data_IF_010134613930
#
_entry.id   IF_010134613930
#
_cell.length_a   1.000
_cell.length_b   1.000
_cell.length_c   1.000
_cell.angle_alpha   90.00
_cell.angle_beta   90.00
_cell.angle_gamma   90.00
#
_symmetry.space_group_name_H-M   'P 1'
#
loop_
_entity.id
_entity.type
_entity.pdbx_description
1 polymer ?
#
# COMPACT_ATOMS: atom_id res chain seq x y z
N UNK A 1 10.41 5.37 -20.80
CA UNK A 1 9.99 6.44 -22.00
C UNK A 1 8.69 6.09 -21.22
N UNK A 2 7.12 6.47 -20.95
CA UNK A 2 7.55 7.82 -20.65
C UNK A 2 7.36 8.18 -19.16
N UNK A 3 8.26 8.89 -19.03
CA UNK A 3 8.42 9.98 -17.79
C UNK A 3 7.18 11.21 -18.06
N UNK A 4 6.16 10.81 -18.00
CA UNK A 4 4.86 11.95 -18.20
C UNK A 4 4.99 12.04 -16.26
N UNK A 5 5.76 12.95 -16.18
CA UNK A 5 5.63 13.94 -14.87
C UNK A 5 4.00 13.82 -14.58
N UNK A 6 3.22 13.00 -13.78
CA UNK A 6 1.81 12.82 -13.79
C UNK A 6 1.75 14.17 -12.18
N UNK A 7 0.75 14.87 -12.74
CA UNK A 7 0.56 16.20 -11.49
C UNK A 7 -0.07 15.33 -10.70
N UNK A 8 0.58 15.92 -9.31
CA UNK A 8 -0.35 15.06 -7.99
C UNK A 8 -1.59 15.73 -7.57
N UNK A 9 -1.82 16.64 -7.94
CA UNK A 9 -2.97 17.22 -7.95
C UNK A 9 -4.51 16.68 -8.71
N UNK A 10 -3.80 16.06 -9.97
CA UNK A 10 -5.04 15.53 -10.48
C UNK A 10 -5.12 14.19 -9.61
N UNK A 11 -4.59 13.51 -8.86
CA UNK A 11 -5.14 12.72 -7.82
C UNK A 11 -5.84 13.04 -6.65
N UNK A 12 -6.31 14.29 -6.69
CA UNK A 12 -6.52 15.10 -5.29
C UNK A 12 -8.37 14.84 -5.65
N UNK A 13 -9.56 14.95 -4.71
CA UNK A 13 -8.61 14.39 -3.16
C UNK A 13 -8.47 12.72 -2.91
N UNK A 14 -7.53 12.88 -2.52
CA UNK A 14 -7.25 11.21 -1.83
C UNK A 14 -8.51 11.08 -1.06
N UNK A 15 -8.45 9.85 -0.60
CA UNK A 15 -9.07 9.06 -0.01
C UNK A 15 -7.86 8.36 0.81
N UNK A 16 -9.11 8.35 2.34
CA UNK A 16 -8.02 8.79 3.51
C UNK A 16 -7.31 6.71 3.59
N UNK A 17 -7.74 5.95 2.90
CA UNK A 17 -7.08 4.36 2.67
C UNK A 17 -5.93 4.97 1.39
N UNK A 18 -6.45 5.41 0.48
CA UNK A 18 -5.12 6.08 -0.33
C UNK A 18 -4.21 6.17 -0.11
N UNK A 19 -4.43 7.74 0.39
CA UNK A 19 -3.43 8.37 1.25
C UNK A 19 -2.02 7.48 2.24
N UNK A 20 -3.06 6.73 3.36
CA UNK A 20 -2.36 5.90 3.70
C UNK A 20 -1.70 4.64 3.62
N UNK A 21 -2.02 4.65 2.41
CA UNK A 21 -1.36 3.18 1.65
C UNK A 21 0.07 3.68 0.90
N UNK A 22 -0.12 5.40 0.58
CA UNK A 22 0.77 5.84 -0.42
C UNK A 22 2.26 5.83 0.72
N UNK A 23 1.36 6.55 1.81
CA UNK A 23 2.80 7.20 2.92
C UNK A 23 3.33 5.66 3.47
N UNK A 24 2.84 4.56 3.59
CA UNK A 24 3.37 3.09 4.04
C UNK A 24 4.46 2.73 2.68
N UNK A 25 4.62 3.18 1.40
CA UNK A 25 4.80 2.53 0.67
C UNK A 25 6.06 3.77 0.36
N UNK A 26 6.03 4.67 0.83
CA UNK A 26 7.29 6.15 0.64
C UNK A 26 8.80 5.79 0.08
N UNK A 27 8.86 4.74 1.62
CA UNK A 27 9.95 4.77 1.93
C UNK A 27 10.45 3.21 1.53
N UNK A 28 9.58 2.40 1.20
CA UNK A 28 9.90 0.99 0.81
C UNK A 28 8.19 0.26 0.32
N UNK A 29 9.07 -0.61 -0.82
CA UNK A 29 8.17 -1.84 -0.92
C UNK A 29 7.75 -2.34 -0.08
N UNK A 30 6.27 -3.28 0.05
CA UNK A 30 5.77 -3.68 1.53
C UNK A 30 4.95 -4.69 0.62
N UNK A 31 4.84 -6.15 1.23
CA UNK A 31 3.24 -6.82 1.19
C UNK A 31 2.22 -6.55 1.96
N UNK A 32 1.26 -6.65 1.10
CA UNK A 32 -0.08 -5.50 1.67
C UNK A 32 -0.35 -6.44 3.33
N UNK A 33 0.12 -7.20 3.39
CA UNK A 33 0.05 -7.75 5.24
C UNK A 33 0.82 -6.13 6.04
N UNK A 34 2.00 -6.21 5.36
CA UNK A 34 3.42 -5.06 5.82
C UNK A 34 2.35 -3.73 5.89
N UNK A 35 1.81 -3.26 4.76
CA UNK A 35 0.86 -2.36 4.39
C UNK A 35 -0.04 -2.22 5.91
N UNK A 36 -1.19 -3.01 5.58
CA UNK A 36 -2.16 -2.91 7.30
C UNK A 36 -1.64 -2.74 8.52
N UNK A 37 -0.46 -3.37 8.74
CA UNK A 37 0.29 -3.19 10.02
C UNK A 37 0.82 -1.96 10.19
N UNK A 38 1.61 -1.65 9.36
CA UNK A 38 2.10 -0.22 9.21
C UNK A 38 0.99 1.45 9.06
N UNK A 39 -0.18 1.11 8.36
CA UNK A 39 -1.28 2.18 8.35
C UNK A 39 -1.99 2.37 9.91
N UNK A 40 -2.24 1.03 10.80
CA UNK A 40 -2.27 0.55 11.93
C UNK A 40 -1.66 1.50 13.26
N UNK A 41 -0.03 1.11 12.94
CA UNK A 41 0.76 1.95 13.36
C UNK A 41 1.24 3.20 13.42
N UNK A 42 0.97 3.99 12.22
CA UNK A 42 1.33 5.37 11.50
C UNK A 42 0.33 5.85 12.11
N UNK A 43 -1.34 5.85 12.22
CA UNK A 43 -2.50 6.43 12.80
C UNK A 43 -2.85 5.59 14.40
N UNK A 44 -1.74 5.32 15.34
CA UNK A 44 -2.58 4.68 16.30
C UNK A 44 -3.68 4.34 16.40
N UNK A 45 -4.04 3.05 15.06
CA UNK A 45 -5.03 2.24 15.53
C UNK A 45 -6.28 3.27 15.42
N UNK A 46 -6.14 4.37 14.52
CA UNK A 46 -7.68 5.43 13.78
C UNK A 46 -7.85 5.21 12.55
N UNK A 47 -6.98 4.46 11.74
CA UNK A 47 -7.69 3.96 10.20
C UNK A 47 -7.18 2.24 10.61
N UNK A 48 -8.18 1.80 10.02
CA UNK A 48 -8.34 0.09 10.53
C UNK A 48 -8.32 -0.52 8.74
N UNK A 49 -7.71 -1.30 8.25
CA UNK A 49 -8.28 -1.60 6.81
C UNK A 49 -7.91 -3.07 6.78
N UNK A 50 -9.44 -3.71 6.49
CA UNK A 50 -9.68 -4.85 6.42
C UNK A 50 -9.10 -5.48 5.05
N UNK A 51 -8.58 -6.70 5.26
CA UNK A 51 -8.28 -6.99 3.78
C UNK A 51 -9.02 -7.02 2.30
N UNK A 52 -10.21 -6.98 2.39
CA UNK A 52 -11.05 -6.74 1.44
C UNK A 52 -10.77 -5.11 1.06
N UNK A 53 -10.86 -4.15 2.06
CA UNK A 53 -10.60 -2.40 1.50
C UNK A 53 -9.34 -2.48 1.14
N UNK A 54 -7.68 -3.46 1.89
CA UNK A 54 -6.99 -2.85 1.14
C UNK A 54 -6.75 -3.56 -0.37
N UNK A 55 -6.80 -4.84 -0.57
CA UNK A 55 -6.67 -4.82 -1.53
C UNK A 55 -7.66 -4.73 -2.69
N UNK A 56 -8.95 -4.16 -2.35
CA UNK A 56 -9.24 -3.23 -3.44
C UNK A 56 -9.26 -1.87 -3.98
N UNK A 57 -8.30 -1.36 -2.46
CA UNK A 57 -7.86 -0.38 -2.68
C UNK A 57 -6.39 0.21 -4.16
N UNK A 58 -5.56 -1.35 -3.59
CA UNK A 58 -4.16 -1.82 -4.63
C UNK A 58 -5.00 -1.81 -5.56
N UNK A 59 -5.95 -2.53 -6.13
CA UNK A 59 -6.34 -2.76 -7.69
C UNK A 59 -6.54 -1.58 -7.96
N UNK A 60 -7.47 -0.49 -7.56
CA UNK A 60 -8.09 0.89 -7.99
C UNK A 60 -6.49 1.79 -8.29
N UNK A 61 -5.05 1.50 -7.05
CA UNK A 61 -4.22 1.92 -7.07
C UNK A 61 -3.31 2.19 -8.56
N UNK A 62 -3.31 0.61 -8.64
CA UNK A 62 -2.53 0.08 -9.87
C UNK A 62 -2.77 0.44 -11.25
N UNK A 63 -4.83 0.28 -11.41
CA UNK A 63 -5.28 0.60 -12.58
C UNK A 63 -4.89 2.23 -12.37
N UNK A 64 -5.43 3.28 -11.62
CA UNK A 64 -4.52 5.02 -11.75
C UNK A 64 -3.46 4.86 -11.72
N UNK A 65 -2.05 3.86 -11.70
CA UNK A 65 -0.63 4.22 -12.21
C UNK A 65 0.09 5.10 -10.90
N UNK A 66 -0.51 4.87 -9.84
CA UNK A 66 -0.36 5.13 -8.83
C UNK A 66 0.80 4.30 -7.71
N UNK A 67 0.42 3.07 -8.35
CA UNK A 67 1.66 2.00 -7.63
C UNK A 67 1.54 1.13 -8.65
N UNK A 68 2.77 0.47 -8.27
CA UNK A 68 3.53 -0.86 -9.37
C UNK A 68 3.36 -1.82 -8.10
N UNK A 69 3.45 -3.45 -8.80
CA UNK A 69 4.14 -4.66 -8.66
C UNK A 69 5.81 -4.56 -8.42
N UNK A 70 6.10 -4.76 -7.66
CA UNK A 70 7.70 -4.87 -7.46
C UNK A 70 7.78 -6.42 -8.17
N UNK A 71 8.67 -6.37 -8.78
CA UNK A 71 9.96 -7.65 -9.35
C UNK A 71 9.86 -8.53 -8.08
N UNK A 72 10.06 -8.21 -7.12
CA UNK A 72 10.47 -9.02 -5.80
C UNK A 72 9.52 -9.73 -5.59
N UNK A 73 9.44 -11.72 -5.84
CA UNK A 73 8.59 -12.35 -6.13
C UNK A 73 8.25 -12.47 -4.46
N UNK A 74 7.06 -12.38 -4.07
CA UNK A 74 6.40 -12.49 -2.67
C UNK A 74 7.01 -13.82 -2.24
N UNK A 75 8.14 -13.87 -1.71
CA UNK A 75 8.42 -15.38 -0.43
C UNK A 75 7.48 -15.68 0.10
N UNK A 76 6.24 -17.16 -0.19
CA UNK A 76 5.42 -17.24 0.56
C UNK A 76 5.95 -17.60 2.41
N UNK A 77 7.51 -18.23 2.18
CA UNK A 77 7.85 -18.74 3.26
C UNK A 77 8.51 -17.68 4.58
N UNK A 78 8.08 -16.61 5.00
CA UNK A 78 8.51 -16.01 5.69
C UNK A 78 7.37 -15.43 6.78
N UNK A 79 6.06 -16.24 6.51
CA UNK A 79 5.13 -16.10 7.50
C UNK A 79 4.58 -17.63 8.09
N UNK A 80 5.66 -18.19 8.75
CA UNK A 80 5.81 -18.96 9.90
C UNK A 80 7.06 -19.08 10.62
N UNK A 81 7.31 -18.67 11.83
CA UNK A 81 8.27 -19.26 12.71
C UNK A 81 8.19 -18.05 13.59
N UNK A 82 7.67 -17.58 14.48
CA UNK A 82 7.91 -17.46 15.89
C UNK A 82 6.91 -17.38 16.73
N UNK A 83 6.83 -18.97 17.22
CA UNK A 83 6.35 -19.00 18.51
C UNK A 83 6.98 -19.83 18.73
N UNK A 84 7.47 -19.09 20.16
CA UNK A 84 8.54 -20.17 21.43
C UNK A 84 8.58 -19.48 22.27
#
# INVERSE_FOLDING_TARGET
MTDTLQNPEDFLPLTPAVFNILLALADSEKHGFGIMLEVEANTNGQVLMGPGTLYGSIKRMLKADLIEESDERANPDKQTLHKS
#
